data_IF_397120442311
#
_entry.id   IF_397120442311
#
_cell.length_a   1.000
_cell.length_b   1.000
_cell.length_c   1.000
_cell.angle_alpha   90.00
_cell.angle_beta   90.00
_cell.angle_gamma   90.00
#
_symmetry.space_group_name_H-M   'P 1'
#
loop_
_entity.id
_entity.type
_entity.pdbx_description
1 polymer ?
#
# COMPACT_ATOMS: atom_id res chain seq x y z
N UNK A 1 42.34 -4.65 19.90
CA UNK A 1 41.33 -5.95 19.26
C UNK A 1 40.54 -5.00 18.37
N UNK A 2 39.41 -4.19 18.62
CA UNK A 2 38.83 -3.14 17.89
C UNK A 2 38.99 -2.58 16.55
N UNK A 3 40.33 -2.12 16.54
CA UNK A 3 40.46 -1.73 15.24
C UNK A 3 40.96 -2.53 14.09
N UNK A 4 41.56 -3.89 14.65
CA UNK A 4 41.87 -4.66 13.36
C UNK A 4 40.59 -5.42 12.55
N UNK A 5 39.22 -5.19 13.61
CA UNK A 5 38.09 -6.00 12.80
C UNK A 5 37.74 -5.39 11.46
N UNK A 6 37.55 -3.79 11.66
CA UNK A 6 36.91 -2.65 10.78
C UNK A 6 37.91 -2.86 9.42
N UNK A 7 39.25 -3.24 9.70
CA UNK A 7 40.11 -3.01 8.57
C UNK A 7 40.00 -4.67 7.75
N UNK A 8 39.34 -5.33 8.14
CA UNK A 8 39.76 -6.55 7.41
C UNK A 8 37.82 -6.33 7.34
N UNK A 9 37.22 -6.06 7.51
CA UNK A 9 35.48 -5.56 6.69
C UNK A 9 35.94 -4.70 6.04
N UNK A 10 36.53 -3.68 5.85
CA UNK A 10 36.62 -2.69 4.61
C UNK A 10 37.74 -3.38 3.08
N UNK A 11 38.83 -4.17 3.65
CA UNK A 11 39.25 -4.94 2.64
C UNK A 11 38.56 -6.01 2.14
N UNK A 12 37.68 -6.54 2.57
CA UNK A 12 36.62 -7.44 1.79
C UNK A 12 35.56 -7.15 1.00
N UNK A 13 34.89 -5.56 1.99
CA UNK A 13 34.30 -4.48 0.95
C UNK A 13 34.63 -4.69 -0.05
N UNK A 14 36.02 -3.98 -0.36
CA UNK A 14 37.22 -3.26 -1.48
C UNK A 14 37.13 -4.28 -2.68
N UNK A 15 37.63 -5.86 -1.86
CA UNK A 15 37.22 -7.05 -3.37
C UNK A 15 35.98 -7.09 -4.28
N UNK A 16 34.69 -6.63 -3.07
CA UNK A 16 33.88 -7.00 -3.91
C UNK A 16 33.47 -5.97 -4.81
N UNK A 17 34.28 -4.97 -4.65
CA UNK A 17 34.03 -3.50 -5.11
C UNK A 17 35.05 -3.43 -6.72
N UNK A 18 35.62 -4.37 -7.15
CA UNK A 18 36.02 -3.97 -8.35
C UNK A 18 35.09 -4.01 -9.17
N UNK A 19 34.58 -3.16 -10.23
CA UNK A 19 34.04 -3.19 -11.00
C UNK A 19 33.50 -4.45 -12.03
N UNK A 20 33.14 -5.38 -11.78
CA UNK A 20 32.74 -6.58 -12.71
C UNK A 20 32.63 -5.40 -13.86
N UNK A 21 33.83 -5.73 -15.29
CA UNK A 21 33.58 -5.43 -15.93
C UNK A 21 32.04 -5.55 -16.65
N UNK A 22 31.56 -4.17 -16.95
CA UNK A 22 29.86 -4.52 -17.50
C UNK A 22 30.03 -5.44 -18.21
N UNK A 23 29.24 -6.61 -18.89
CA UNK A 23 29.04 -7.01 -19.71
C UNK A 23 28.57 -5.95 -21.15
N UNK A 24 29.07 -6.36 -22.23
CA UNK A 24 28.19 -5.42 -23.17
C UNK A 24 27.18 -6.16 -23.16
N UNK A 25 26.63 -6.89 -22.94
CA UNK A 25 25.31 -7.60 -22.98
C UNK A 25 24.53 -7.09 -22.15
N UNK A 26 24.64 -6.25 -20.92
CA UNK A 26 23.86 -5.93 -19.99
C UNK A 26 22.94 -4.34 -20.32
N UNK A 27 24.25 -4.06 -21.28
CA UNK A 27 23.32 -2.30 -22.17
C UNK A 27 22.63 -2.88 -23.62
N UNK A 28 22.95 -3.75 -24.11
CA UNK A 28 22.17 -4.63 -25.11
C UNK A 28 20.55 -4.83 -24.53
N UNK A 29 20.59 -6.08 -23.42
CA UNK A 29 19.37 -6.39 -23.03
C UNK A 29 18.20 -5.12 -22.52
N UNK A 30 19.12 -3.95 -21.67
CA UNK A 30 17.89 -2.92 -21.80
C UNK A 30 17.62 -2.09 -22.46
N UNK A 31 18.91 -1.71 -23.58
CA UNK A 31 18.16 -1.01 -24.45
C UNK A 31 17.14 -1.96 -25.94
N UNK A 32 17.00 -3.25 -25.30
CA UNK A 32 15.87 -4.07 -26.20
C UNK A 32 14.50 -3.72 -25.47
N UNK A 33 14.54 -3.21 -23.92
CA UNK A 33 13.25 -3.19 -23.38
C UNK A 33 12.87 -1.67 -22.98
N UNK A 34 14.16 -0.64 -23.84
CA UNK A 34 13.64 0.81 -23.44
C UNK A 34 13.97 0.92 -22.08
N UNK A 35 14.89 0.54 -21.45
CA UNK A 35 15.18 0.76 -19.82
C UNK A 35 16.20 1.31 -20.31
N UNK A 36 16.51 3.15 -19.43
CA UNK A 36 17.70 3.59 -19.31
C UNK A 36 18.98 3.20 -18.58
N UNK A 37 19.65 3.94 -19.20
CA UNK A 37 21.19 3.33 -18.82
C UNK A 37 20.98 3.82 -17.03
N UNK A 38 22.67 3.21 -15.93
CA UNK A 38 22.51 3.17 -14.67
C UNK A 38 23.14 4.87 -15.02
N UNK A 39 23.55 5.24 -15.39
CA UNK A 39 24.39 6.68 -15.25
C UNK A 39 23.16 7.45 -15.13
N UNK A 40 21.88 7.50 -15.54
CA UNK A 40 20.71 8.45 -15.68
C UNK A 40 19.73 8.37 -14.38
N UNK A 41 20.58 7.60 -13.31
CA UNK A 41 19.92 7.21 -12.29
C UNK A 41 21.32 7.43 -11.28
N UNK A 42 21.31 8.89 -9.72
CA UNK A 42 22.23 8.86 -9.47
C UNK A 42 22.70 7.73 -8.49
N UNK A 43 23.75 7.43 -8.05
CA UNK A 43 24.19 5.67 -7.66
C UNK A 43 23.64 6.38 -5.70
N UNK A 44 22.85 5.03 -5.20
CA UNK A 44 22.40 5.31 -3.75
C UNK A 44 23.87 5.36 -3.05
N UNK A 45 24.43 4.80 -3.13
CA UNK A 45 26.15 5.49 -2.48
C UNK A 45 26.78 6.86 -2.59
N UNK A 46 25.84 7.84 -2.90
CA UNK A 46 26.93 8.85 -3.24
C UNK A 46 26.46 9.76 -2.17
N UNK A 47 25.03 9.38 -1.48
CA UNK A 47 24.40 10.80 -0.57
C UNK A 47 23.97 10.18 0.87
N UNK A 48 24.91 10.77 2.34
CA UNK A 48 24.41 10.68 2.97
C UNK A 48 23.17 11.38 3.18
N UNK A 49 22.20 11.22 3.79
CA UNK A 49 20.83 11.13 4.40
C UNK A 49 21.19 12.86 4.99
N UNK A 50 20.54 13.97 4.26
CA UNK A 50 20.22 14.97 5.33
C UNK A 50 18.71 14.83 5.15
N UNK A 51 18.96 14.84 6.83
CA UNK A 51 17.39 15.42 7.47
C UNK A 51 17.09 16.54 6.73
N UNK A 52 15.86 16.44 5.56
CA UNK A 52 15.19 17.59 5.52
C UNK A 52 14.48 18.20 6.85
N UNK A 53 15.01 18.91 7.22
CA UNK A 53 14.17 19.93 8.69
C UNK A 53 13.04 20.30 7.35
N UNK A 54 11.84 19.98 8.07
CA UNK A 54 10.80 20.29 7.32
C UNK A 54 10.62 22.18 7.81
N UNK A 55 10.89 22.88 7.37
CA UNK A 55 10.54 24.37 7.98
C UNK A 55 9.29 25.00 7.95
N UNK A 56 8.71 25.24 9.19
CA UNK A 56 7.17 25.39 9.33
C UNK A 56 6.91 26.56 8.57
N UNK A 57 7.32 26.98 8.49
CA UNK A 57 7.33 28.86 7.84
C UNK A 57 7.03 28.38 6.34
N UNK A 58 6.35 27.79 5.62
CA UNK A 58 6.16 27.13 4.30
C UNK A 58 4.75 26.69 4.24
N UNK A 59 4.13 26.19 5.51
CA UNK A 59 3.09 25.44 5.93
C UNK A 59 2.41 26.76 5.55
N UNK A 60 1.19 26.63 4.39
CA UNK A 60 -0.02 27.50 4.67
C UNK A 60 -0.82 26.58 6.07
N UNK A 61 -0.85 27.28 7.51
CA UNK A 61 -1.30 26.82 8.21
C UNK A 61 -3.09 26.93 8.08
N UNK A 62 -3.16 25.65 8.10
CA UNK A 62 -5.05 25.82 7.16
C UNK A 62 -6.03 26.40 8.99
N UNK A 63 -5.78 27.12 9.13
CA UNK A 63 -6.75 27.93 10.22
C UNK A 63 -8.36 27.12 9.53
N UNK A 64 -8.81 26.67 10.54
CA UNK A 64 -10.55 26.10 10.23
C UNK A 64 -10.76 27.22 9.69
N UNK A 65 -11.81 27.23 8.41
CA UNK A 65 -12.66 28.57 8.05
C UNK A 65 -13.16 28.81 9.48
N UNK A 66 -13.40 29.96 9.74
CA UNK A 66 -14.84 30.69 10.73
C UNK A 66 -16.22 30.10 10.38
N UNK A 67 -16.56 29.83 11.23
CA UNK A 67 -17.96 29.58 11.39
C UNK A 67 -18.78 30.53 10.65
N UNK A 68 -18.86 30.52 8.73
CA UNK A 68 -19.66 31.14 8.64
C UNK A 68 -21.35 30.63 8.30
N UNK A 69 -22.19 31.56 9.01
CA UNK A 69 -23.60 31.16 8.59
C UNK A 69 -24.61 31.03 7.19
N UNK A 70 -24.90 30.22 7.36
CA UNK A 70 -25.84 29.49 7.05
C UNK A 70 -26.07 29.57 5.44
N UNK A 71 -25.99 28.77 4.52
CA UNK A 71 -26.62 28.66 3.38
C UNK A 71 -27.78 28.09 3.22
N UNK A 72 -29.38 27.65 2.96
CA UNK A 72 -30.12 27.09 2.99
C UNK A 72 -30.13 26.06 1.97
N UNK A 73 -29.82 24.85 2.59
CA UNK A 73 -30.03 23.73 1.65
C UNK A 73 -31.34 22.75 1.70
N UNK A 74 -32.04 22.71 1.07
CA UNK A 74 -33.49 22.68 0.89
C UNK A 74 -34.38 21.20 1.07
N UNK A 75 -33.29 20.37 2.39
CA UNK A 75 -33.35 19.34 2.81
C UNK A 75 -33.38 19.53 4.41
N UNK A 76 -34.60 19.10 5.02
CA UNK A 76 -34.90 19.38 6.82
C UNK A 76 -33.55 18.71 7.43
N UNK A 77 -32.47 19.73 8.59
CA UNK A 77 -31.65 19.01 8.70
C UNK A 77 -32.23 17.66 9.87
N UNK A 78 -31.72 16.51 9.60
CA UNK A 78 -32.07 15.02 10.13
C UNK A 78 -30.85 15.71 11.33
N UNK A 79 -31.57 15.33 12.74
CA UNK A 79 -30.59 15.45 13.62
C UNK A 79 -29.52 14.71 14.08
N UNK A 80 -28.53 15.35 14.74
CA UNK A 80 -27.34 14.43 15.09
C UNK A 80 -27.31 13.38 15.46
N UNK A 81 -28.43 12.97 16.40
CA UNK A 81 -28.75 11.82 17.36
C UNK A 81 -29.91 10.72 16.26
N UNK A 82 -30.65 11.66 15.61
CA UNK A 82 -31.05 10.56 14.74
C UNK A 82 -29.83 9.45 13.71
N UNK A 83 -29.00 10.46 12.97
CA UNK A 83 -28.27 10.28 12.23
C UNK A 83 -27.16 9.03 12.65
N UNK A 84 -27.12 9.27 13.93
CA UNK A 84 -25.98 8.65 14.79
C UNK A 84 -26.87 7.04 14.89
N UNK A 85 -27.82 7.18 15.33
CA UNK A 85 -29.00 6.17 15.44
C UNK A 85 -28.97 5.33 14.16
N UNK A 86 -29.22 5.91 13.11
CA UNK A 86 -29.54 5.06 11.85
C UNK A 86 -28.21 4.33 11.74
N UNK A 87 -27.15 5.36 11.44
CA UNK A 87 -25.89 4.44 11.38
C UNK A 87 -25.42 3.03 12.40
N UNK A 88 -26.04 3.45 13.71
CA UNK A 88 -25.59 2.24 14.76
C UNK A 88 -26.57 1.15 14.14
N UNK A 89 -27.79 1.23 13.27
CA UNK A 89 -28.66 0.27 12.88
C UNK A 89 -28.17 -0.49 11.88
N UNK A 90 -27.49 0.11 10.99
CA UNK A 90 -26.69 -0.11 9.61
C UNK A 90 -25.57 -0.63 9.83
N UNK A 91 -24.94 -0.27 10.82
CA UNK A 91 -23.36 -1.21 11.45
C UNK A 91 -24.43 -2.23 11.93
N UNK A 92 -25.11 -2.31 13.14
CA UNK A 92 -25.83 -3.54 13.37
C UNK A 92 -26.05 -4.68 12.63
N UNK A 93 -26.19 -4.11 11.67
CA UNK A 93 -27.16 -5.54 10.40
C UNK A 93 -26.21 -5.65 9.55
N UNK A 94 -25.45 -4.63 9.47
CA UNK A 94 -23.52 -5.37 8.82
C UNK A 94 -22.81 -6.09 9.10
N UNK A 95 -22.50 -6.01 10.64
CA UNK A 95 -22.02 -6.88 11.48
C UNK A 95 -22.62 -8.09 11.18
N UNK A 96 -24.11 -8.32 11.59
CA UNK A 96 -24.87 -9.51 11.78
C UNK A 96 -24.63 -10.30 10.61
N UNK A 97 -24.60 -9.65 9.19
CA UNK A 97 -24.37 -10.51 8.43
C UNK A 97 -23.14 -10.76 7.61
N UNK A 98 -21.82 -10.43 8.55
CA UNK A 98 -20.20 -10.54 8.01
C UNK A 98 -19.62 -11.26 9.03
N UNK A 99 -18.58 -12.21 8.83
CA UNK A 99 -17.72 -12.46 9.50
C UNK A 99 -16.18 -12.24 8.94
N UNK A 100 -14.93 -11.95 9.57
CA UNK A 100 -13.95 -11.29 9.41
C UNK A 100 -12.83 -12.86 9.40
N UNK A 101 -12.24 -12.74 8.49
CA UNK A 101 -11.10 -13.99 8.58
C UNK A 101 -10.38 -13.17 9.77
N UNK A 102 -9.81 -14.35 10.45
CA UNK A 102 -8.75 -13.81 12.30
C UNK A 102 -7.03 -13.56 11.38
N UNK A 103 -7.08 -14.18 10.29
CA UNK A 103 -5.78 -14.12 9.23
C UNK A 103 -5.35 -12.96 8.76
N UNK A 104 -6.02 -12.43 7.84
CA UNK A 104 -6.25 -11.21 6.92
C UNK A 104 -6.39 -9.90 7.02
N UNK A 105 -7.65 -9.96 8.41
CA UNK A 105 -8.91 -9.23 8.79
C UNK A 105 -9.84 -8.95 7.50
N UNK A 106 -10.05 -9.75 6.20
CA UNK A 106 -11.00 -8.75 5.54
C UNK A 106 -12.20 -9.31 5.65
N UNK A 107 -13.28 -8.53 5.64
CA UNK A 107 -14.92 -9.10 6.58
C UNK A 107 -15.38 -9.84 5.13
N UNK A 108 -16.15 -10.98 5.06
CA UNK A 108 -16.98 -11.55 4.16
C UNK A 108 -18.03 -12.26 4.79
N UNK A 109 -19.42 -12.56 3.87
CA UNK A 109 -20.68 -12.65 3.88
C UNK A 109 -20.57 -13.56 5.41
N UNK A 110 -21.61 -13.51 6.13
CA UNK A 110 -21.92 -14.68 7.09
C UNK A 110 -22.09 -15.95 6.96
N UNK A 111 -22.36 -16.82 7.68
CA UNK A 111 -22.48 -18.53 7.52
C UNK A 111 -21.37 -18.79 6.45
N UNK A 112 -19.83 -18.46 6.44
CA UNK A 112 -18.58 -18.62 5.50
C UNK A 112 -17.92 -19.87 6.32
N UNK A 113 -18.55 -20.29 7.90
CA UNK A 113 -18.12 -21.35 8.78
C UNK A 113 -17.15 -22.25 7.91
N UNK A 114 -17.53 -23.30 7.09
CA UNK A 114 -16.92 -23.88 6.41
C UNK A 114 -16.28 -23.57 5.27
N UNK A 115 -16.11 -22.25 5.09
CA UNK A 115 -15.07 -22.30 3.73
C UNK A 115 -14.52 -21.13 3.83
N UNK A 116 -12.80 -21.77 3.14
CA UNK A 116 -11.92 -20.78 3.11
C UNK A 116 -11.97 -19.17 2.33
N UNK A 117 -10.89 -18.39 3.47
CA UNK A 117 -11.03 -17.24 3.00
C UNK A 117 -10.49 -16.96 1.27
N UNK A 118 -11.30 -16.87 -0.01
CA UNK A 118 -10.48 -16.69 -1.23
C UNK A 118 -9.17 -15.78 -0.91
N UNK A 119 -9.10 -14.53 -0.28
CA UNK A 119 -7.53 -14.02 -0.12
C UNK A 119 -6.95 -14.77 0.45
N UNK A 120 -6.56 -15.04 1.52
CA UNK A 120 -5.82 -16.25 2.21
C UNK A 120 -5.59 -17.40 1.67
N UNK A 121 -6.35 -17.85 1.05
CA UNK A 121 -6.15 -19.50 0.11
C UNK A 121 -6.16 -19.15 -1.34
N UNK A 122 -5.76 -17.85 -1.75
CA UNK A 122 -5.11 -17.73 -3.18
C UNK A 122 -3.74 -18.39 -3.16
N UNK A 123 -3.69 -19.64 -3.40
CA UNK A 123 -2.14 -20.63 -3.40
C UNK A 123 -1.34 -20.30 -4.11
N UNK A 124 -1.66 -18.57 -5.11
CA UNK A 124 -0.71 -18.27 -6.34
C UNK A 124 -0.19 -17.29 -5.57
N UNK A 125 -0.65 -16.40 -4.18
CA UNK A 125 -0.28 -15.22 -3.84
C UNK A 125 -0.16 -15.27 -2.19
N UNK A 126 -0.88 -15.84 -1.48
CA UNK A 126 -1.17 -16.21 -0.05
C UNK A 126 -0.66 -17.16 0.29
N UNK A 127 -1.68 -18.38 0.17
CA UNK A 127 -1.48 -19.82 0.55
C UNK A 127 -1.24 -19.71 2.15
N UNK A 128 -2.13 -19.44 2.65
CA UNK A 128 -2.59 -19.64 4.03
C UNK A 128 -2.69 -20.78 4.37
N UNK A 129 -2.25 -21.25 5.40
CA UNK A 129 -2.93 -22.99 5.59
C UNK A 129 -4.14 -23.03 5.91
N UNK A 130 -5.24 -24.03 5.95
CA UNK A 130 -6.48 -23.96 6.07
C UNK A 130 -6.76 -24.16 7.81
N UNK A 131 -5.81 -24.38 8.84
CA UNK A 131 -5.98 -24.41 10.27
C UNK A 131 -5.34 -23.22 10.57
N UNK A 132 -5.18 -21.92 9.88
CA UNK A 132 -4.96 -20.53 10.64
C UNK A 132 -6.18 -20.02 10.01
N UNK A 133 -6.97 -19.65 9.11
CA UNK A 133 -8.27 -19.26 8.70
C UNK A 133 -9.59 -19.53 9.76
N UNK A 134 -9.64 -18.91 10.72
CA UNK A 134 -10.91 -19.01 11.26
C UNK A 134 -11.62 -17.66 11.24
N UNK A 135 -12.95 -17.73 11.69
CA UNK A 135 -13.76 -16.36 10.83
C UNK A 135 -14.18 -15.89 12.59
N UNK A 136 -14.07 -14.67 12.80
CA UNK A 136 -14.38 -13.63 14.31
C UNK A 136 -15.64 -12.82 13.64
N UNK A 137 -16.11 -12.24 14.59
CA UNK A 137 -17.04 -11.19 14.41
C UNK A 137 -16.24 -10.17 14.58
N UNK A 138 -17.17 -8.85 14.20
CA UNK A 138 -16.43 -7.85 14.63
C UNK A 138 -16.37 -7.43 16.25
N UNK A 139 -17.33 -7.37 16.83
CA UNK A 139 -17.79 -7.59 18.03
C UNK A 139 -16.50 -7.69 19.15
N UNK A 140 -16.55 -9.77 18.35
CA UNK A 140 -15.34 -10.10 19.20
C UNK A 140 -13.69 -9.61 18.89
N UNK A 141 -13.72 -9.18 17.73
CA UNK A 141 -12.54 -8.00 17.33
C UNK A 141 -12.24 -7.02 18.58
N UNK A 142 -13.58 -6.37 18.50
CA UNK A 142 -13.34 -5.05 19.91
C UNK A 142 -13.44 -5.79 21.32
N UNK A 143 -14.24 -6.50 21.29
CA UNK A 143 -14.28 -7.09 22.96
C UNK A 143 -12.92 -7.94 23.66
N UNK A 144 -12.38 -8.95 22.61
CA UNK A 144 -11.61 -9.97 23.04
C UNK A 144 -10.29 -9.47 22.54
N UNK A 145 -10.54 -9.35 21.64
CA UNK A 145 -8.78 -8.57 20.78
C UNK A 145 -8.38 -7.36 21.49
N UNK A 146 -9.09 -6.43 22.32
CA UNK A 146 -9.27 -4.48 22.68
C UNK A 146 -8.52 -3.80 22.30
N UNK A 147 -8.25 -4.24 20.43
CA UNK A 147 -6.91 -2.97 19.52
C UNK A 147 -7.77 -1.86 20.07
N UNK A 148 -6.63 -0.52 20.08
CA UNK A 148 -6.59 0.54 19.88
C UNK A 148 -6.12 0.73 18.64
N UNK A 149 -6.54 1.39 18.01
CA UNK A 149 -5.84 2.74 17.04
C UNK A 149 -5.34 3.58 17.40
N UNK A 150 -3.55 3.84 16.93
CA UNK A 150 -3.25 5.24 16.85
C UNK A 150 -3.05 5.90 15.99
N UNK A 151 -2.72 7.22 16.06
CA UNK A 151 -2.78 7.97 14.64
C UNK A 151 -1.42 9.08 15.07
N UNK A 152 -1.10 8.85 14.14
CA UNK A 152 0.25 10.14 14.25
C UNK A 152 0.07 10.57 12.65
N UNK A 153 0.73 11.53 12.62
CA UNK A 153 1.00 12.87 10.99
C UNK A 153 2.33 12.25 10.81
N UNK A 154 2.50 11.49 9.77
CA UNK A 154 3.97 11.54 9.11
C UNK A 154 4.18 12.68 8.25
N UNK A 155 3.33 13.77 7.62
CA UNK A 155 3.35 14.91 6.94
C UNK A 155 2.32 15.62 7.37
N UNK A 156 1.93 16.69 7.51
CA UNK A 156 1.07 17.62 7.40
C UNK A 156 -0.18 17.58 7.15
N UNK A 157 -0.30 16.77 5.93
CA UNK A 157 -1.50 16.47 5.35
C UNK A 157 -1.48 15.04 4.80
N UNK A 158 -0.65 14.33 5.56
CA UNK A 158 -0.86 12.30 6.24
C UNK A 158 -0.63 12.19 7.18
N UNK A 159 -1.85 11.56 7.52
CA UNK A 159 -1.97 10.87 9.22
C UNK A 159 -2.06 9.05 8.97
N UNK A 160 -1.14 9.16 9.83
CA UNK A 160 -0.98 7.18 9.53
C UNK A 160 -2.17 6.29 10.62
N UNK A 161 -2.94 5.94 10.16
CA UNK A 161 -3.99 4.89 11.22
C UNK A 161 -3.33 3.64 11.46
N UNK A 162 -2.62 3.16 12.60
CA UNK A 162 -1.98 1.84 13.17
C UNK A 162 -2.80 1.21 14.38
N UNK A 163 -2.75 -0.21 14.77
CA UNK A 163 -3.97 -0.75 15.35
C UNK A 163 -2.74 -1.40 16.35
N UNK A 164 -3.01 -1.22 18.23
CA UNK A 164 -2.12 -1.88 18.87
C UNK A 164 -2.98 -3.12 19.60
N UNK A 165 -2.77 -3.84 20.01
CA UNK A 165 -1.42 -4.36 19.47
C UNK A 165 -1.80 -5.01 17.77
N UNK A 166 -0.61 -5.49 17.59
CA UNK A 166 -0.74 -5.71 15.98
C UNK A 166 -1.40 -7.00 16.16
N UNK A 167 -2.76 -7.09 15.21
CA UNK A 167 -3.69 -7.88 14.94
C UNK A 167 -3.23 -8.36 13.06
N UNK A 168 -3.84 -9.40 12.76
CA UNK A 168 -4.45 -9.57 11.67
C UNK A 168 -2.46 -9.61 10.78
N UNK A 169 -2.98 -8.69 9.55
CA UNK A 169 -1.33 -8.72 8.53
C UNK A 169 -0.59 -7.47 9.29
N UNK A 170 -1.13 -6.94 10.06
CA UNK A 170 -0.59 -5.88 10.87
C UNK A 170 -0.62 -4.52 10.27
N UNK A 171 -1.03 -4.60 9.34
CA UNK A 171 -1.23 -3.10 7.90
C UNK A 171 -1.70 -1.88 8.68
N UNK A 172 -1.42 -0.41 8.21
CA UNK A 172 -1.50 0.19 8.32
C UNK A 172 -2.30 0.81 7.51
N UNK A 173 -3.49 2.13 7.78
CA UNK A 173 -4.00 3.04 6.67
C UNK A 173 -3.41 4.20 6.86
N UNK A 174 -4.01 4.86 5.74
CA UNK A 174 -3.32 6.48 5.40
C UNK A 174 -4.66 7.19 5.20
N UNK A 175 -4.93 8.56 6.36
CA UNK A 175 -5.43 9.53 5.83
C UNK A 175 -4.88 10.61 4.75
N UNK A 176 -4.99 10.75 3.72
CA UNK A 176 -4.52 11.58 2.89
C UNK A 176 -5.54 13.23 3.16
N UNK A 177 -5.29 14.44 3.58
CA UNK A 177 -6.06 15.25 4.27
C UNK A 177 -5.43 16.45 2.47
N UNK A 178 -6.85 16.95 2.33
CA UNK A 178 -6.82 18.14 0.85
C UNK A 178 -7.70 18.44 1.04
N UNK A 179 -8.19 20.09 0.43
CA UNK A 179 -9.02 21.14 0.54
C UNK A 179 -10.38 20.53 -0.12
N UNK A 180 -10.46 19.98 -0.86
CA UNK A 180 -11.99 19.00 -1.62
C UNK A 180 -11.97 18.07 -0.75
N UNK A 181 -11.48 17.01 0.16
CA UNK A 181 -12.29 15.84 0.44
C UNK A 181 -11.17 15.10 1.27
N UNK A 182 -11.12 14.45 2.31
CA UNK A 182 -9.80 13.85 2.96
C UNK A 182 -10.19 12.30 1.48
N UNK A 183 -8.77 12.10 1.94
CA UNK A 183 -9.24 10.14 0.50
C UNK A 183 -8.41 8.97 1.96
N UNK A 184 -9.16 8.30 2.44
CA UNK A 184 -8.82 6.90 3.05
C UNK A 184 -7.96 6.08 1.92
N UNK A 185 -6.33 6.06 2.26
CA UNK A 185 -5.93 5.14 1.41
C UNK A 185 -5.75 3.69 2.48
N UNK A 186 -6.06 2.60 1.80
CA UNK A 186 -6.68 1.25 2.10
C UNK A 186 -7.25 1.26 3.67
N UNK A 187 -8.05 0.31 4.12
CA UNK A 187 -8.64 0.03 5.54
C UNK A 187 -7.93 -1.02 6.26
N UNK A 188 -8.09 -1.06 7.65
CA UNK A 188 -7.70 -1.67 8.61
C UNK A 188 -8.79 -2.64 9.14
N UNK A 189 -8.67 -3.61 10.25
CA UNK A 189 -10.01 -4.13 10.72
C UNK A 189 -9.40 -3.60 12.58
N UNK A 190 -10.06 -3.05 13.25
CA UNK A 190 -11.72 -3.43 13.38
C UNK A 190 -11.72 -1.76 12.91
N UNK A 191 -12.86 -1.06 12.72
CA UNK A 191 -13.61 -0.09 12.96
C UNK A 191 -14.17 0.38 14.20
N UNK A 192 -13.51 1.35 15.02
CA UNK A 192 -14.12 2.07 16.28
C UNK A 192 -14.36 3.50 16.11
N UNK A 193 -15.22 3.76 17.00
CA UNK A 193 -15.71 5.02 16.67
C UNK A 193 -14.66 6.30 17.90
N UNK A 194 -13.64 5.84 18.12
CA UNK A 194 -12.92 7.01 18.83
C UNK A 194 -12.54 7.35 17.35
N UNK A 195 -11.53 6.51 16.68
CA UNK A 195 -11.61 7.05 15.13
C UNK A 195 -12.42 7.34 14.67
N UNK A 196 -13.26 6.81 14.38
CA UNK A 196 -14.33 7.74 13.67
C UNK A 196 -14.46 9.17 13.63
N UNK A 197 -14.78 9.33 15.34
CA UNK A 197 -14.90 10.45 15.61
C UNK A 197 -13.48 11.25 15.72
N UNK A 198 -12.46 10.83 15.73
CA UNK A 198 -11.33 12.09 15.46
C UNK A 198 -10.93 11.84 14.30
N UNK A 199 -11.49 11.25 12.81
CA UNK A 199 -11.72 11.46 11.94
C UNK A 199 -12.49 12.41 11.10
N UNK A 200 -13.47 12.42 11.92
CA UNK A 200 -14.52 13.68 11.25
C UNK A 200 -14.29 14.95 11.79
N UNK A 201 -13.46 14.67 13.23
CA UNK A 201 -13.27 16.45 13.53
C UNK A 201 -11.67 16.74 12.53
N UNK A 202 -11.08 15.78 12.07
CA UNK A 202 -10.22 16.70 11.28
C UNK A 202 -10.49 16.67 9.59
N UNK A 203 -11.89 16.61 9.03
CA UNK A 203 -12.54 16.75 8.15
C UNK A 203 -13.30 15.72 7.26
N UNK A 204 -13.51 14.19 7.93
CA UNK A 204 -13.94 13.36 7.62
C UNK A 204 -13.32 12.35 6.28
N UNK A 205 -14.18 11.37 5.65
CA UNK A 205 -13.45 11.27 4.48
C UNK A 205 -14.45 10.62 3.70
N UNK A 206 -13.98 11.79 2.43
CA UNK A 206 -14.68 11.87 1.17
C UNK A 206 -14.51 10.70 0.00
N UNK A 207 -13.72 10.08 0.17
CA UNK A 207 -13.51 8.66 -0.67
C UNK A 207 -12.71 7.59 0.42
N UNK A 208 -12.86 6.60 -0.39
CA UNK A 208 -11.84 5.38 0.61
C UNK A 208 -11.00 4.67 -1.08
N UNK A 209 -10.14 4.54 -0.69
CA UNK A 209 -9.04 3.78 -2.17
C UNK A 209 -8.41 2.78 -1.90
N UNK A 210 -9.02 1.41 -2.45
CA UNK A 210 -8.50 -0.03 -1.75
C UNK A 210 -7.03 -0.31 -3.01
N UNK A 211 -5.84 -0.33 -2.48
CA UNK A 211 -4.39 -0.82 -2.88
C UNK A 211 -4.58 -2.19 -3.76
N UNK A 212 -5.53 -3.47 -3.29
CA UNK A 212 -5.27 -4.65 -3.40
C UNK A 212 -5.94 -5.06 -2.45
N UNK A 213 -6.30 -6.42 -2.73
CA UNK A 213 -7.83 -7.70 -2.00
C UNK A 213 -7.15 -7.42 -0.55
N UNK A 214 -6.07 -7.44 -0.25
CA UNK A 214 -5.55 -8.05 1.27
C UNK A 214 -6.08 -6.52 1.99
N UNK A 215 -6.37 -5.43 1.80
CA UNK A 215 -6.73 -4.07 2.25
C UNK A 215 -8.30 -3.73 1.94
N UNK A 216 -8.71 -4.45 1.76
CA UNK A 216 -10.37 -4.54 1.83
C UNK A 216 -11.07 -4.47 3.25
N UNK A 217 -9.81 -5.29 3.96
CA UNK A 217 -10.56 -4.67 5.69
C UNK A 217 -12.13 -5.32 6.10
N UNK A 218 -12.41 -4.60 6.70
CA UNK A 218 -13.92 -3.71 6.77
C UNK A 218 -14.19 -2.63 6.34
N UNK A 219 -13.81 -2.77 4.93
CA UNK A 219 -14.18 -1.19 4.19
C UNK A 219 -15.33 -0.67 4.04
N UNK A 220 -16.46 -1.76 4.34
CA UNK A 220 -18.31 -1.19 4.56
C UNK A 220 -18.35 -0.71 5.41
N UNK A 221 -17.85 -1.16 6.33
CA UNK A 221 -17.70 -0.76 7.86
C UNK A 221 -17.15 0.96 7.88
N UNK A 222 -16.07 1.31 6.93
CA UNK A 222 -15.54 2.18 6.98
C UNK A 222 -16.24 3.15 6.76
N UNK A 223 -16.72 2.91 5.19
CA UNK A 223 -17.62 3.74 4.07
C UNK A 223 -19.23 4.42 4.45
N UNK A 224 -19.47 2.97 5.96
CA UNK A 224 -20.68 3.82 6.30
C UNK A 224 -20.68 4.35 7.67
N UNK A 225 -19.42 4.36 8.20
CA UNK A 225 -18.86 5.56 9.04
C UNK A 225 -19.11 6.49 8.62
N UNK A 226 -18.86 6.79 7.53
CA UNK A 226 -18.22 8.07 6.49
C UNK A 226 -19.88 8.40 5.66
N UNK A 227 -21.06 8.17 6.10
CA UNK A 227 -21.67 8.69 5.05
C UNK A 227 -21.85 7.86 4.02
N UNK A 228 -21.49 6.44 3.39
CA UNK A 228 -21.52 5.67 2.84
C UNK A 228 -20.76 6.43 1.67
N UNK A 229 -19.30 6.67 1.88
CA UNK A 229 -18.40 7.36 1.08
C UNK A 229 -18.12 6.42 -0.49
N UNK A 230 -18.18 6.90 -1.66
CA UNK A 230 -17.62 5.99 -2.37
C UNK A 230 -16.30 5.24 -2.03
N UNK A 231 -16.58 4.23 -2.55
CA UNK A 231 -15.10 3.10 -2.63
C UNK A 231 -14.23 2.88 -4.10
N UNK A 232 -13.26 3.02 -4.22
CA UNK A 232 -12.25 3.09 -5.33
C UNK A 232 -11.68 1.82 -5.14
N UNK A 233 -11.76 0.75 -5.76
CA UNK A 233 -11.03 -0.79 -6.09
C UNK A 233 -11.24 -0.96 -7.89
N UNK A 234 -10.25 -1.51 -8.38
CA UNK A 234 -9.19 -1.54 -9.85
C UNK A 234 -10.44 -2.40 -10.26
N UNK A 235 -10.86 -2.60 -10.86
CA UNK A 235 -11.79 -3.64 -11.95
C UNK A 235 -11.26 -4.93 -11.90
N UNK A 236 -9.68 -4.66 -12.17
CA UNK A 236 -9.40 -6.16 -12.23
C UNK A 236 -9.54 -6.85 -10.93
N UNK A 237 -9.23 -6.92 -9.45
CA UNK A 237 -9.71 -6.95 -8.52
C UNK A 237 -10.70 -7.53 -8.07
N UNK A 238 -12.32 -7.15 -9.18
CA UNK A 238 -13.64 -6.82 -8.83
C UNK A 238 -13.72 -8.72 -8.44
N UNK A 239 -12.60 -9.77 -8.38
CA UNK A 239 -13.12 -11.12 -8.69
C UNK A 239 -12.67 -11.34 -7.10
N UNK A 240 -12.45 -10.63 -6.01
CA UNK A 240 -11.88 -10.90 -5.30
C UNK A 240 -13.20 -10.26 -4.00
N UNK A 241 -14.09 -9.53 -4.44
CA UNK A 241 -14.96 -9.16 -3.89
C UNK A 241 -15.36 -9.90 -2.48
N UNK A 242 -15.44 -9.98 -1.29
CA UNK A 242 -16.30 -11.11 -0.48
C UNK A 242 -17.17 -11.31 0.11
N UNK A 243 -17.81 -9.50 -0.42
CA UNK A 243 -19.34 -9.11 0.00
C UNK A 243 -20.12 -9.35 -1.00
N UNK A 244 -21.07 -9.71 -1.11
CA UNK A 244 -22.41 -9.67 -2.25
C UNK A 244 -22.75 -8.17 -2.27
N UNK A 245 -22.39 -6.87 -3.54
CA UNK A 245 -22.69 -6.08 -4.17
C UNK A 245 -24.06 -5.63 -3.32
N UNK A 246 -24.92 -6.20 -2.99
CA UNK A 246 -26.60 -5.85 -2.51
C UNK A 246 -26.53 -5.68 -1.36
N UNK A 247 -25.32 -6.16 -0.52
CA UNK A 247 -24.79 -6.31 1.08
C UNK A 247 -23.94 -4.88 1.57
N UNK A 248 -23.81 -4.56 0.09
CA UNK A 248 -22.56 -3.29 0.14
C UNK A 248 -23.75 -1.94 -0.24
N UNK A 249 -24.14 -1.46 1.15
CA UNK A 249 -24.25 0.65 1.29
C UNK A 249 -23.53 1.39 0.81
N UNK A 250 -22.37 0.71 0.65
CA UNK A 250 -21.00 1.44 0.03
C UNK A 250 -21.25 2.15 -1.59
N UNK A 251 -21.04 3.12 -2.39
CA UNK A 251 -20.86 3.36 -3.55
C UNK A 251 -19.55 2.67 -4.50
N UNK A 252 -19.71 1.45 -4.61
CA UNK A 252 -18.49 0.78 -5.24
C UNK A 252 -18.16 1.39 -6.15
N UNK A 253 -17.23 2.20 -6.70
CA UNK A 253 -16.60 2.72 -7.82
C UNK A 253 -15.62 1.93 -8.48
N UNK A 254 -15.49 0.71 -9.78
CA UNK A 254 -14.82 -0.07 -10.23
C UNK A 254 -13.83 0.77 -11.05
N UNK A 255 -12.93 1.07 -10.98
CA UNK A 255 -12.27 2.28 -11.83
C UNK A 255 -11.25 0.99 -12.93
N UNK A 256 -11.05 1.73 -14.05
CA UNK A 256 -10.37 0.94 -15.02
C UNK A 256 -8.87 1.92 -15.43
N UNK A 257 -8.03 1.21 -16.44
CA UNK A 257 -6.97 2.02 -17.21
C UNK A 257 -6.07 1.67 -16.16
N UNK A 258 -5.54 2.38 -16.69
CA UNK A 258 -3.77 2.59 -15.95
C UNK A 258 -3.45 4.00 -14.52
N UNK A 259 -4.44 4.94 -14.97
CA UNK A 259 -4.29 6.05 -13.50
C UNK A 259 -5.87 6.14 -13.73
N UNK A 260 -6.42 7.03 -12.28
CA UNK A 260 -7.59 7.59 -12.21
C UNK A 260 -7.25 8.78 -11.03
N UNK A 261 -8.03 9.62 -11.69
CA UNK A 261 -7.40 10.90 -11.06
C UNK A 261 -8.21 11.19 -10.10
N UNK A 262 -8.00 11.47 -8.50
CA UNK A 262 -9.24 12.21 -7.65
C UNK A 262 -9.69 13.89 -7.94
N UNK A 263 -8.82 14.33 -6.49
CA UNK A 263 -8.57 15.95 -7.05
C UNK A 263 -7.91 16.15 -6.05
N UNK A 264 -7.11 17.80 -6.30
CA UNK A 264 -6.12 18.34 -5.36
C UNK A 264 -4.87 17.80 -5.78
N UNK A 265 -4.61 17.03 -7.11
CA UNK A 265 -3.16 16.31 -7.35
C UNK A 265 -3.11 15.19 -6.61
N UNK A 266 -4.17 14.33 -6.46
CA UNK A 266 -4.00 12.73 -5.81
C UNK A 266 -4.37 12.32 -7.21
N UNK A 267 -3.41 11.14 -7.29
CA UNK A 267 -3.87 9.92 -8.69
C UNK A 267 -3.57 8.72 -8.03
N UNK A 268 -4.39 7.71 -8.47
CA UNK A 268 -4.44 6.27 -8.32
C UNK A 268 -3.25 5.34 -9.46
N UNK A 269 -2.68 4.89 -9.35
CA UNK A 269 -1.99 4.35 -10.57
C UNK A 269 -1.95 2.72 -10.46
N UNK A 270 -2.69 1.97 -11.78
CA UNK A 270 -2.26 0.83 -11.45
C UNK A 270 -0.85 0.09 -12.11
N UNK A 271 -0.49 -0.30 -10.99
CA UNK A 271 1.49 -1.50 -11.74
C UNK A 271 0.60 -2.28 -11.72
N UNK A 272 -0.15 -3.14 -11.21
CA UNK A 272 -0.09 -4.66 -10.85
C UNK A 272 0.73 -5.33 -10.01
N UNK A 273 0.96 -6.48 -10.25
CA UNK A 273 2.15 -6.79 -9.68
C UNK A 273 1.88 -7.88 -8.53
N UNK A 274 1.19 -7.49 -7.39
CA UNK A 274 1.05 -8.63 -6.30
C UNK A 274 -0.91 -9.13 -6.97
N UNK A 275 -1.43 -7.88 -6.89
CA UNK A 275 -2.44 -8.42 -7.70
C UNK A 275 -2.51 -7.62 -8.62
N UNK A 276 -3.58 -8.26 -9.87
CA UNK A 276 -3.71 -7.45 -11.51
C UNK A 276 -4.30 -6.39 -11.17
N UNK A 277 -4.84 -5.58 -10.33
CA UNK A 277 -5.28 -4.86 -9.95
C UNK A 277 -4.76 -3.42 -9.03
N UNK A 278 -3.35 -4.18 -8.31
CA UNK A 278 -3.07 -3.54 -7.81
C UNK A 278 -2.42 -1.91 -7.76
N UNK A 279 -2.63 -1.19 -6.83
CA UNK A 279 -1.78 0.47 -7.51
C UNK A 279 -1.39 0.91 -6.13
N UNK A 280 -0.84 2.35 -6.62
CA UNK A 280 0.05 2.98 -5.68
C UNK A 280 -0.57 4.26 -6.04
N UNK A 281 -0.88 4.99 -4.58
CA UNK A 281 -1.77 6.58 -4.66
C UNK A 281 -0.22 7.46 -4.78
N UNK A 282 -0.66 8.45 -5.88
CA UNK A 282 0.52 9.27 -6.06
C UNK A 282 -0.28 10.67 -5.04
N UNK A 283 0.78 11.42 -4.98
CA UNK A 283 0.21 13.02 -4.19
C UNK A 283 1.63 13.71 -4.66
N UNK A 284 1.48 15.16 -5.42
CA UNK A 284 1.96 15.90 -5.65
C UNK A 284 2.03 17.07 -4.66
N UNK A 285 2.89 17.91 -4.66
CA UNK A 285 3.79 19.02 -4.01
C UNK A 285 4.18 18.10 -2.64
N UNK A 286 5.45 19.38 -1.89
CA UNK A 286 5.97 19.68 -1.45
C UNK A 286 6.75 18.40 -1.04
N UNK A 287 7.29 18.28 -2.21
CA UNK A 287 8.16 17.17 -2.91
C UNK A 287 7.51 15.91 -2.77
N UNK A 288 6.15 15.68 -2.93
CA UNK A 288 5.66 14.35 -3.34
C UNK A 288 5.43 13.84 -2.65
N UNK A 289 4.89 11.96 -2.47
CA UNK A 289 4.88 11.21 -2.14
C UNK A 289 3.55 9.63 -2.32
N UNK A 290 4.33 9.02 -2.59
CA UNK A 290 3.45 7.58 -2.84
C UNK A 290 3.18 6.71 -1.57
N UNK A 291 2.18 6.53 -1.87
CA UNK A 291 1.86 5.09 -1.02
C UNK A 291 1.24 3.85 -1.24
N UNK A 292 2.41 3.00 -1.49
CA UNK A 292 3.02 2.11 -2.30
C UNK A 292 2.24 0.41 -1.88
N UNK A 293 1.67 0.63 -0.73
CA UNK A 293 1.03 -1.25 0.08
C UNK A 293 2.65 -2.03 -0.55
N UNK A 294 1.33 -3.00 -0.85
CA UNK A 294 2.27 -4.20 -1.46
C UNK A 294 2.54 -4.38 -2.86
N UNK A 295 2.07 -2.43 -3.38
CA UNK A 295 2.77 -3.08 -4.91
C UNK A 295 3.73 -2.95 -4.99
N UNK A 296 4.72 -2.01 -4.41
CA UNK A 296 5.89 -2.01 -3.98
C UNK A 296 6.32 -1.78 -2.78
N UNK A 297 6.82 -3.32 -2.24
CA UNK A 297 7.00 -3.40 -0.88
C UNK A 297 8.17 -3.05 -0.39
N UNK A 298 7.81 -1.54 0.58
CA UNK A 298 9.57 -1.20 0.56
C UNK A 298 10.40 -2.15 1.34
N UNK A 299 11.76 -2.34 1.17
CA UNK A 299 12.47 -3.34 1.85
C UNK A 299 12.88 -3.18 3.07
N UNK A 300 13.08 -4.23 3.92
CA UNK A 300 13.74 -3.85 5.28
C UNK A 300 14.99 -2.74 5.75
N UNK A 301 16.00 -2.59 4.42
CA UNK A 301 17.00 -1.71 4.55
C UNK A 301 16.61 -0.29 3.95
N UNK A 302 14.94 0.21 3.64
CA UNK A 302 14.48 1.43 3.77
C UNK A 302 15.36 2.10 2.38
N UNK A 303 16.00 1.17 1.92
CA UNK A 303 16.82 1.64 0.46
C UNK A 303 16.73 0.81 -0.80
N UNK A 304 15.55 0.22 -0.81
CA UNK A 304 14.77 -0.58 -1.76
C UNK A 304 13.46 -0.85 -1.94
N UNK A 305 12.70 -1.13 -3.23
CA UNK A 305 11.68 -1.74 -3.27
C UNK A 305 11.29 -3.20 -3.76
N UNK A 306 10.72 -4.25 -3.64
CA UNK A 306 10.39 -5.38 -3.83
C UNK A 306 9.20 -5.21 -4.58
N UNK A 307 9.25 -5.94 -5.86
CA UNK A 307 7.54 -6.45 -6.30
C UNK A 307 7.32 -8.13 -6.58
N UNK A 308 6.33 -9.06 -5.75
CA UNK A 308 6.37 -9.99 -5.24
C UNK A 308 4.85 -10.31 -6.10
N UNK A 309 4.55 -11.58 -6.66
CA UNK A 309 3.21 -12.25 -6.98
C UNK A 309 2.58 -12.58 -5.38
N UNK A 310 3.88 -13.57 -4.79
CA UNK A 310 3.53 -14.20 -3.70
C UNK A 310 4.44 -13.55 -2.46
N UNK A 311 4.24 -12.84 -1.42
CA UNK A 311 5.08 -12.08 -0.44
C UNK A 311 5.14 -13.20 0.78
N UNK A 312 4.37 -14.06 0.78
CA UNK A 312 4.43 -15.09 1.73
C UNK A 312 4.95 -16.06 1.66
N UNK A 313 4.96 -16.68 -0.06
CA UNK A 313 5.68 -17.69 0.01
C UNK A 313 7.02 -17.67 -0.97
N UNK A 314 7.52 -16.26 -0.82
CA UNK A 314 8.35 -15.65 -1.45
C UNK A 314 8.51 -15.58 -2.94
N UNK A 315 7.59 -15.98 -3.23
CA UNK A 315 7.20 -15.82 -5.50
C UNK A 315 7.94 -14.54 -6.03
N UNK A 316 8.74 -14.43 -6.92
CA UNK A 316 8.64 -12.83 -7.40
C UNK A 316 7.76 -12.53 -8.08
N UNK A 317 7.51 -11.34 -8.72
CA UNK A 317 6.89 -11.07 -9.76
C UNK A 317 7.20 -11.65 -11.04
N UNK A 318 6.26 -11.66 -12.14
CA UNK A 318 7.23 -12.01 -13.38
C UNK A 318 8.24 -10.87 -14.26
N UNK A 319 9.28 -11.01 -14.75
CA UNK A 319 9.74 -9.65 -15.61
C UNK A 319 9.21 -8.75 -16.27
N UNK A 320 8.25 -9.53 -16.63
CA UNK A 320 7.29 -8.54 -18.17
C UNK A 320 6.46 -7.89 -17.09
N UNK A 321 5.98 -8.10 -15.70
CA UNK A 321 4.97 -7.26 -15.21
C UNK A 321 6.28 -5.95 -14.40
N UNK A 322 7.45 -6.61 -14.04
CA UNK A 322 8.64 -5.57 -13.25
C UNK A 322 8.30 -4.34 -14.60
N UNK A 323 8.76 -5.14 -15.70
CA UNK A 323 8.83 -3.96 -16.90
C UNK A 323 7.59 -3.04 -17.13
N UNK A 324 6.65 -3.74 -17.12
CA UNK A 324 5.29 -3.04 -18.05
C UNK A 324 5.49 -1.98 -16.21
N UNK A 325 5.51 -2.16 -15.28
CA UNK A 325 5.55 -1.62 -13.72
C UNK A 325 6.71 -0.11 -13.77
N UNK A 326 7.75 -0.19 -14.39
CA UNK A 326 8.89 0.42 -14.98
C UNK A 326 8.19 1.39 -15.54
N UNK A 327 8.06 1.19 -17.19
CA UNK A 327 7.79 2.08 -18.23
C UNK A 327 6.86 2.98 -17.78
N UNK A 328 5.97 2.71 -16.80
CA UNK A 328 4.36 3.11 -16.48
C UNK A 328 4.77 4.30 -15.85
N UNK A 329 6.07 4.09 -14.48
CA UNK A 329 6.22 4.77 -13.51
C UNK A 329 7.23 6.09 -14.07
N UNK A 330 8.10 5.83 -15.34
CA UNK A 330 9.21 6.13 -15.99
C UNK A 330 8.22 7.23 -17.18
N UNK A 331 7.22 6.45 -18.16
CA UNK A 331 6.53 7.29 -18.54
C UNK A 331 5.42 8.46 -17.73
N UNK A 332 4.89 8.18 -16.57
CA UNK A 332 4.04 8.98 -15.69
C UNK A 332 5.01 10.11 -15.02
N UNK A 333 6.21 10.28 -15.12
CA UNK A 333 7.58 10.64 -14.62
C UNK A 333 7.00 11.61 -13.27
N UNK A 334 6.52 10.56 -12.55
CA UNK A 334 5.92 11.64 -11.32
C UNK A 334 7.02 11.92 -10.14
N UNK A 335 6.42 13.03 -9.62
CA UNK A 335 7.35 13.88 -8.82
C UNK A 335 7.07 13.16 -7.42
N UNK A 336 7.94 12.38 -6.44
CA UNK A 336 7.89 12.01 -4.90
C UNK A 336 9.00 11.90 -4.56
N UNK A 337 9.70 12.21 -3.26
CA UNK A 337 10.81 11.89 -2.59
C UNK A 337 10.56 11.14 -1.36
N UNK A 338 8.97 10.21 -1.21
CA UNK A 338 9.01 9.30 -0.38
C UNK A 338 8.14 8.22 -0.68
N UNK A 339 7.87 7.32 0.05
CA UNK A 339 7.36 6.25 -0.19
C UNK A 339 6.97 5.48 1.40
N UNK A 340 6.04 5.24 1.54
CA UNK A 340 5.05 4.76 2.53
C UNK A 340 4.41 3.46 2.03
N UNK A 341 4.79 2.24 2.75
CA UNK A 341 4.69 0.53 2.58
C UNK A 341 3.81 0.39 3.47
N UNK A 342 2.86 -0.95 3.30
CA UNK A 342 1.66 -1.28 3.89
C UNK A 342 1.87 -1.46 5.42
N UNK A 343 3.07 -1.61 5.86
CA UNK A 343 3.68 -2.01 7.26
C UNK A 343 4.01 -0.49 7.71
N UNK A 344 4.06 -0.59 9.32
CA UNK A 344 4.64 0.69 10.41
C UNK A 344 6.00 0.46 9.94
N UNK A 345 6.52 2.06 9.65
CA UNK A 345 7.84 1.81 9.43
C UNK A 345 8.59 0.99 8.14
N UNK A 346 7.32 0.86 7.32
CA UNK A 346 7.87 0.77 5.75
C UNK A 346 8.54 2.19 5.05
N UNK A 347 8.95 2.98 5.55
CA UNK A 347 9.06 4.06 4.72
C UNK A 347 10.46 4.45 4.06
N UNK A 348 10.21 4.80 3.00
CA UNK A 348 11.74 5.45 2.54
C UNK A 348 11.08 6.91 2.75
N UNK A 349 12.19 7.71 3.03
CA UNK A 349 11.88 9.38 3.76
C UNK A 349 12.80 10.06 2.54
N UNK A 350 13.54 9.56 1.99
CA UNK A 350 14.05 10.54 0.25
C UNK A 350 14.32 9.82 -0.76
N UNK A 351 14.48 10.52 -1.68
CA UNK A 351 15.06 10.04 -2.79
C UNK A 351 13.88 8.78 -3.04
N UNK A 352 12.64 8.89 -3.14
CA UNK A 352 11.72 7.45 -3.84
C UNK A 352 11.97 7.23 -4.78
N UNK A 353 11.65 8.44 -5.88
CA UNK A 353 11.96 8.32 -7.30
C UNK A 353 12.97 7.16 -7.73
N UNK A 354 14.14 7.87 -7.40
CA UNK A 354 15.04 7.32 -7.50
C UNK A 354 15.53 5.75 -7.11
N UNK A 355 15.12 5.88 -5.34
CA UNK A 355 15.45 4.16 -5.14
C UNK A 355 14.25 3.66 -5.52
N UNK A 356 13.16 3.64 -6.00
CA UNK A 356 11.82 3.10 -6.56
C UNK A 356 12.27 2.50 -8.17
N UNK A 357 13.07 3.63 -8.67
CA UNK A 357 13.64 2.77 -10.17
C UNK A 357 14.72 2.39 -10.45
N UNK A 358 15.58 2.63 -9.76
CA UNK A 358 16.69 1.55 -9.19
C UNK A 358 16.25 0.48 -9.28
N UNK A 359 16.09 0.11 -7.70
CA UNK A 359 15.10 -1.08 -7.46
C UNK A 359 14.37 -1.91 -8.80
N UNK A 360 13.61 -1.67 -9.33
CA UNK A 360 13.10 -1.82 -10.92
C UNK A 360 13.80 -2.46 -11.74
N UNK A 361 14.56 -1.57 -11.54
CA UNK A 361 15.67 -1.71 -12.71
C UNK A 361 17.05 -2.75 -12.57
N UNK A 362 17.39 -2.57 -10.97
CA UNK A 362 18.29 -3.65 -10.64
C UNK A 362 17.33 -5.17 -10.97
N UNK A 363 15.57 -5.32 -11.21
CA UNK A 363 15.02 -6.71 -10.76
C UNK A 363 15.32 -6.73 -12.23
N UNK A 364 14.89 -6.22 -13.41
CA UNK A 364 15.09 -6.40 -14.34
C UNK A 364 16.37 -7.13 -15.03
N UNK A 365 17.25 -6.28 -14.41
CA UNK A 365 18.93 -7.04 -15.07
C UNK A 365 19.20 -7.85 -14.03
N UNK A 366 18.57 -8.34 -12.99
CA UNK A 366 19.08 -9.34 -12.66
C UNK A 366 18.68 -10.29 -13.22
N UNK A 367 16.94 -10.20 -13.59
CA UNK A 367 16.21 -11.67 -14.46
C UNK A 367 16.46 -11.87 -16.15
N UNK A 368 17.29 -10.38 -16.30
CA UNK A 368 18.01 -10.80 -17.86
C UNK A 368 19.05 -11.69 -17.84
N UNK A 369 19.94 -11.44 -16.65
CA UNK A 369 21.29 -12.43 -16.80
C UNK A 369 21.46 -13.96 -17.08
N UNK A 370 21.45 -13.71 -18.26
CA UNK A 370 21.89 -14.89 -19.05
C UNK A 370 23.58 -15.61 -18.79
N UNK A 371 23.08 -16.05 -17.45
CA UNK A 371 24.38 -17.14 -17.23
C UNK A 371 24.29 -18.39 -17.74
N UNK A 372 25.31 -18.82 -18.62
CA UNK A 372 24.99 -20.08 -18.94
C UNK A 372 25.52 -20.75 -17.87
N UNK A 373 24.53 -21.55 -18.02
CA UNK A 373 24.06 -22.41 -16.99
C UNK A 373 25.34 -23.45 -17.65
N UNK A 374 26.38 -23.47 -17.07
CA UNK A 374 26.79 -24.77 -17.37
C UNK A 374 26.56 -25.91 -16.16
N UNK A 375 25.93 -26.73 -17.10
CA UNK A 375 25.39 -27.83 -16.76
C UNK A 375 26.23 -28.81 -15.26
N UNK A 376 25.62 -28.52 -14.39
CA UNK A 376 26.65 -28.76 -13.10
C UNK A 376 26.30 -30.76 -13.01
N UNK A 377 25.96 -31.11 -14.08
CA UNK A 377 25.89 -32.81 -14.10
C UNK A 377 25.82 -32.86 -15.33
N UNK A 378 26.67 -32.82 -16.21
CA UNK A 378 27.68 -33.15 -17.49
C UNK A 378 28.80 -33.57 -17.32
N UNK A 379 29.50 -33.93 -16.09
CA UNK A 379 30.45 -34.89 -15.94
C UNK A 379 29.88 -36.49 -16.58
N UNK A 380 29.77 -36.49 -17.80
CA UNK A 380 30.31 -37.70 -18.29
C UNK A 380 31.73 -38.29 -18.73
N UNK A 381 32.52 -38.80 -17.22
CA UNK A 381 33.72 -39.33 -17.49
C UNK A 381 33.62 -40.77 -17.04
N UNK A 382 32.83 -41.69 -18.06
CA UNK A 382 33.59 -42.76 -18.63
C UNK A 382 35.17 -42.77 -18.20
N UNK A 383 35.59 -43.41 -17.69
CA UNK A 383 36.74 -43.99 -17.45
C UNK A 383 36.50 -45.65 -17.30
#
# INVERSE_FOLDING_TARGET
MRFWQQRLLLRRTQRLLRPLKRPMFVDSILSRFEIPAAEEFPAIEQFEPTMIEIEPSAVDVFEPPGLAEDRPSSSKPRNQHEQRDELKKLLDLLLSKATICSTCGVQHTANRHDSLCCICYDVTRNAFRKVDQMWISHQDVLENLNPVHRWDFLEPNLLEIQTSPTIFLGQRSFLIKSKSGNVLWDCICPVDMVTVNYINKIGGVKAIVISNPEHMATFTIWSSAFNNCPVYIHSRDSAYMTLPLSYIDSHIIFWRGETYELWDDISVINLGGHYDGSCILHRKGYGGFILSSNTLKVGADRMSVSVMKSYRNFIPANPATVLRMFQIMLRLDLDYERVYGSLPGDDIKAMGKQIVMSSLREYLMWSCREKELEEPWSTSKSV
#
